data_IF_952573979577
#
_entry.id   IF_952573979577
#
_cell.length_a   1.000
_cell.length_b   1.000
_cell.length_c   1.000
_cell.angle_alpha   90.00
_cell.angle_beta   90.00
_cell.angle_gamma   90.00
#
_symmetry.space_group_name_H-M   'P 1'
#
loop_
_entity.id
_entity.type
_entity.pdbx_description
1 polymer ?
#
# COMPACT_ATOMS: atom_id res chain seq x y z
N UNK A 1 -30.81 -4.88 -10.88
CA UNK A 1 -31.05 -4.26 -9.60
C UNK A 1 -29.66 -5.02 -8.50
N UNK A 2 -28.67 -4.00 -8.68
CA UNK A 2 -27.28 -4.71 -7.96
C UNK A 2 -28.13 -3.62 -6.28
N UNK A 3 -28.05 -4.19 -5.06
CA UNK A 3 -28.43 -3.49 -3.96
C UNK A 3 -27.49 -2.42 -3.30
N UNK A 4 -27.16 -1.26 -3.49
CA UNK A 4 -26.75 -0.37 -3.37
C UNK A 4 -26.52 0.00 -1.77
N UNK A 5 -27.19 -0.46 -1.23
CA UNK A 5 -26.95 -0.51 0.30
C UNK A 5 -25.56 -1.01 0.82
N UNK A 6 -25.07 -1.97 0.43
CA UNK A 6 -23.71 -2.56 0.68
C UNK A 6 -22.39 -1.77 0.40
N UNK A 7 -22.50 -0.59 -0.31
CA UNK A 7 -21.64 -0.06 -1.00
C UNK A 7 -21.36 0.87 -0.05
N UNK A 8 -22.08 1.50 0.56
CA UNK A 8 -21.64 2.67 1.23
C UNK A 8 -21.72 2.73 2.59
N UNK A 9 -22.37 1.59 3.19
CA UNK A 9 -22.32 1.13 5.10
C UNK A 9 -21.06 1.20 5.45
N UNK A 10 -19.94 0.54 4.31
CA UNK A 10 -18.66 0.20 4.96
C UNK A 10 -17.39 1.50 4.88
N UNK A 11 -18.22 2.54 6.12
CA UNK A 11 -17.56 3.20 6.18
C UNK A 11 -17.23 3.49 7.89
N UNK A 12 -17.19 2.50 8.34
CA UNK A 12 -16.96 2.38 9.81
C UNK A 12 -15.92 1.30 9.73
N UNK A 13 -15.06 1.88 10.54
CA UNK A 13 -13.17 1.10 10.67
C UNK A 13 -13.89 -0.24 10.58
N UNK A 14 -13.25 -1.30 10.05
CA UNK A 14 -13.47 -2.73 10.19
C UNK A 14 -12.67 -3.26 11.65
N UNK A 15 -13.79 -3.42 12.32
CA UNK A 15 -13.17 -4.45 13.58
C UNK A 15 -12.30 -5.90 13.16
N UNK A 16 -10.95 -6.25 13.49
CA UNK A 16 -10.27 -7.03 12.61
C UNK A 16 -10.82 -8.49 13.75
N UNK A 17 -11.77 -9.55 13.34
CA UNK A 17 -12.04 -10.77 13.55
C UNK A 17 -10.62 -11.79 13.23
N UNK A 18 -9.54 -11.69 14.01
CA UNK A 18 -8.60 -12.81 13.69
C UNK A 18 -9.14 -13.97 13.46
N UNK A 19 -9.52 -15.03 12.64
CA UNK A 19 -10.13 -16.46 12.82
C UNK A 19 -8.50 -16.89 12.77
N UNK A 20 -8.39 -17.78 14.47
CA UNK A 20 -7.20 -18.39 14.51
C UNK A 20 -7.75 -19.61 14.01
N UNK A 21 -6.79 -20.83 12.82
CA UNK A 21 -6.94 -21.91 13.07
C UNK A 21 -5.42 -22.09 12.79
N UNK A 22 -5.23 -22.73 14.06
CA UNK A 22 -3.93 -23.57 14.61
C UNK A 22 -4.01 -24.75 14.55
N UNK A 23 -3.33 -25.44 13.51
CA UNK A 23 -2.85 -26.59 13.51
C UNK A 23 -1.45 -26.65 13.44
N UNK A 24 -0.57 -26.78 14.95
CA UNK A 24 0.57 -27.40 15.72
C UNK A 24 0.24 -29.07 15.46
N UNK A 25 0.96 -29.63 14.79
CA UNK A 25 1.96 -30.55 15.55
C UNK A 25 2.53 -31.93 14.66
N UNK A 26 4.03 -31.37 14.92
CA UNK A 26 4.70 -32.82 14.20
C UNK A 26 6.49 -32.39 14.56
N UNK A 27 6.45 -32.97 15.69
CA UNK A 27 7.88 -32.80 15.93
C UNK A 27 8.97 -33.99 15.66
N UNK A 28 9.54 -34.06 15.19
CA UNK A 28 10.55 -35.61 15.61
C UNK A 28 10.75 -36.42 14.35
N UNK A 29 11.27 -36.38 13.47
CA UNK A 29 12.56 -37.72 12.97
C UNK A 29 13.18 -36.74 11.59
N UNK A 30 14.31 -37.29 11.80
CA UNK A 30 15.91 -37.06 11.31
C UNK A 30 16.07 -36.89 9.53
N UNK A 31 16.78 -35.88 9.25
CA UNK A 31 17.03 -35.82 7.76
C UNK A 31 17.73 -36.85 6.85
N UNK A 32 17.40 -37.19 6.26
CA UNK A 32 18.33 -37.69 4.98
C UNK A 32 17.84 -37.55 3.82
N UNK A 33 18.60 -36.65 3.28
CA UNK A 33 18.45 -36.93 1.68
C UNK A 33 19.60 -35.94 1.54
N UNK A 34 21.19 -35.92 1.11
CA UNK A 34 22.13 -35.55 0.71
C UNK A 34 21.91 -35.12 -0.97
N UNK A 35 21.79 -34.05 -1.12
CA UNK A 35 21.60 -33.53 -2.44
C UNK A 35 23.38 -32.85 -2.94
N UNK A 36 23.86 -34.16 -3.67
CA UNK A 36 25.20 -33.98 -4.34
C UNK A 36 25.58 -32.74 -4.99
N UNK A 37 26.96 -31.88 -4.62
CA UNK A 37 27.62 -30.98 -5.13
C UNK A 37 27.68 -31.19 -7.09
N UNK A 38 27.29 -29.79 -7.83
CA UNK A 38 27.53 -29.70 -9.11
C UNK A 38 28.48 -29.59 -9.31
N UNK A 39 29.38 -30.55 -10.29
CA UNK A 39 30.98 -30.00 -10.42
C UNK A 39 30.91 -28.69 -11.70
N UNK A 40 31.55 -27.81 -11.68
CA UNK A 40 31.67 -27.06 -12.25
C UNK A 40 32.95 -27.50 -13.89
N UNK A 41 32.38 -27.34 -14.48
CA UNK A 41 32.84 -27.61 -16.00
C UNK A 41 32.52 -26.80 -16.79
N UNK A 42 34.07 -25.64 -16.98
CA UNK A 42 34.31 -25.01 -18.17
C UNK A 42 34.69 -25.36 -19.06
N UNK A 43 33.59 -25.33 -20.75
CA UNK A 43 34.04 -25.48 -22.36
C UNK A 43 33.89 -24.20 -22.65
N UNK A 44 35.30 -23.86 -23.35
CA UNK A 44 35.66 -23.29 -24.08
C UNK A 44 34.89 -23.75 -25.64
N UNK A 45 33.85 -22.99 -26.31
CA UNK A 45 33.46 -23.43 -27.78
C UNK A 45 33.73 -22.44 -28.23
N UNK A 46 35.16 -22.50 -29.26
CA UNK A 46 35.16 -21.58 -30.62
C UNK A 46 34.15 -21.28 -31.71
N UNK A 47 33.91 -19.86 -32.01
CA UNK A 47 33.27 -19.73 -32.87
C UNK A 47 34.20 -19.40 -33.92
N UNK A 48 34.58 -19.21 -35.44
CA UNK A 48 35.46 -18.92 -36.27
C UNK A 48 34.66 -17.72 -36.88
N UNK A 49 35.79 -17.01 -37.26
CA UNK A 49 35.78 -15.81 -38.41
C UNK A 49 35.87 -16.12 -39.50
N UNK A 50 34.60 -15.10 -40.37
CA UNK A 50 33.90 -15.66 -41.77
C UNK A 50 33.40 -14.04 -42.51
N UNK A 51 34.58 -13.71 -42.49
CA UNK A 51 34.69 -11.98 -43.71
C UNK A 51 33.33 -12.27 -45.15
N UNK A 52 32.55 -11.24 -45.07
CA UNK A 52 32.31 -10.87 -46.56
C UNK A 52 31.84 -9.37 -46.45
N UNK A 53 32.84 -8.87 -47.07
CA UNK A 53 32.35 -7.37 -48.09
C UNK A 53 31.46 -7.35 -48.93
N UNK A 54 30.73 -6.81 -49.03
CA UNK A 54 30.20 -6.17 -50.17
C UNK A 54 29.39 -4.60 -50.07
N UNK A 55 30.19 -3.49 -50.88
CA UNK A 55 29.78 -2.33 -50.79
C UNK A 55 28.36 -1.78 -51.87
N UNK A 56 27.79 -1.20 -51.38
CA UNK A 56 27.47 -0.03 -52.91
C UNK A 56 26.42 0.84 -51.93
N UNK A 57 26.44 2.26 -52.07
CA UNK A 57 25.25 3.01 -52.38
C UNK A 57 25.40 3.13 -53.42
N UNK A 58 24.29 3.95 -54.23
CA UNK A 58 24.13 5.48 -54.43
C UNK A 58 22.82 6.65 -54.42
N UNK A 59 22.93 7.51 -54.02
CA UNK A 59 22.56 8.75 -54.68
C UNK A 59 20.91 9.02 -54.53
N UNK A 60 20.81 10.50 -54.38
CA UNK A 60 19.80 11.45 -54.01
C UNK A 60 19.50 11.72 -56.05
N UNK A 61 18.65 12.28 -55.80
CA UNK A 61 17.54 12.98 -56.46
C UNK A 61 16.05 12.57 -56.86
N UNK A 62 14.67 13.71 -56.72
CA UNK A 62 14.52 15.03 -56.92
C UNK A 62 12.89 14.90 -56.55
N UNK A 63 12.57 16.20 -56.39
CA UNK A 63 11.16 16.99 -56.34
C UNK A 63 9.57 16.27 -56.60
N UNK A 64 8.29 16.68 -56.14
CA UNK A 64 7.87 17.73 -56.56
C UNK A 64 6.31 17.50 -55.99
N UNK A 65 5.32 18.61 -55.49
CA UNK A 65 4.35 19.12 -56.27
C UNK A 65 2.82 18.67 -55.55
N UNK A 66 2.09 19.52 -54.62
CA UNK A 66 0.76 19.67 -54.69
C UNK A 66 -0.17 18.40 -53.51
N UNK A 67 -1.19 18.54 -52.77
CA UNK A 67 -1.94 19.55 -52.83
C UNK A 67 -3.24 19.51 -51.63
N UNK A 68 -3.35 20.62 -51.18
CA UNK A 68 -4.74 21.32 -50.29
C UNK A 68 -5.10 20.37 -49.35
N UNK A 69 -5.76 21.23 -48.35
CA UNK A 69 -6.76 20.48 -47.79
C UNK A 69 -6.80 20.56 -46.17
N UNK A 70 -6.98 21.63 -45.24
CA UNK A 70 -7.54 21.36 -43.96
C UNK A 70 -8.76 21.99 -43.93
N UNK A 71 -9.31 21.58 -43.52
CA UNK A 71 -10.20 21.95 -42.75
C UNK A 71 -10.08 22.21 -41.12
N UNK A 72 -10.43 23.69 -40.60
CA UNK A 72 -10.76 24.11 -39.77
C UNK A 72 -11.75 23.19 -38.47
N UNK A 73 -10.79 22.75 -37.57
CA UNK A 73 -11.71 22.12 -36.52
C UNK A 73 -12.08 23.11 -35.53
N UNK A 74 -13.18 23.66 -35.21
CA UNK A 74 -13.44 24.35 -33.74
C UNK A 74 -13.11 24.20 -32.78
N UNK A 75 -12.27 24.41 -32.13
CA UNK A 75 -11.68 24.18 -30.88
C UNK A 75 -12.20 24.78 -29.54
N UNK A 76 -13.19 23.70 -29.41
CA UNK A 76 -14.02 23.85 -28.07
C UNK A 76 -12.97 23.80 -27.13
N UNK A 77 -12.76 24.79 -26.65
CA UNK A 77 -12.05 24.96 -25.05
C UNK A 77 -12.74 24.92 -24.10
N UNK A 78 -13.08 23.48 -23.74
CA UNK A 78 -13.74 22.90 -22.77
C UNK A 78 -13.03 23.09 -21.76
N UNK A 79 -13.13 23.80 -20.85
CA UNK A 79 -12.20 23.80 -19.23
C UNK A 79 -12.58 22.34 -18.62
N UNK A 80 -12.02 21.30 -19.65
CA UNK A 80 -11.33 20.01 -18.77
C UNK A 80 -10.63 20.18 -18.48
N UNK A 81 -10.29 20.07 -16.86
CA UNK A 81 -8.77 19.88 -16.51
C UNK A 81 -8.25 18.10 -17.34
N UNK A 82 -6.92 17.84 -18.26
CA UNK A 82 -6.64 16.93 -18.42
C UNK A 82 -7.01 15.90 -17.26
N UNK A 83 -7.08 14.43 -18.53
CA UNK A 83 -7.24 13.43 -17.12
C UNK A 83 -6.47 12.71 -16.63
N UNK A 84 -6.33 12.92 -15.20
CA UNK A 84 -5.20 12.82 -14.16
C UNK A 84 -4.53 11.84 -14.44
N UNK A 85 -4.57 10.67 -14.67
CA UNK A 85 -4.46 9.38 -15.04
C UNK A 85 -4.24 9.04 -16.27
N UNK A 86 -3.85 10.36 -17.10
CA UNK A 86 -3.34 9.70 -18.67
C UNK A 86 -1.75 9.88 -18.23
N UNK A 87 -1.06 9.03 -19.29
CA UNK A 87 0.21 9.08 -19.65
C UNK A 87 0.70 10.13 -20.19
N UNK A 88 1.68 11.25 -19.12
CA UNK A 88 1.96 12.53 -20.11
C UNK A 88 2.39 12.34 -21.40
N UNK A 89 2.02 12.68 -22.05
CA UNK A 89 2.35 12.98 -23.67
C UNK A 89 3.28 14.35 -23.40
N UNK A 90 4.14 14.60 -23.64
CA UNK A 90 5.19 15.48 -23.64
C UNK A 90 4.13 17.41 -23.52
N UNK A 91 3.38 17.52 -22.35
CA UNK A 91 3.11 18.97 -22.49
C UNK A 91 4.52 20.07 -21.65
N UNK A 92 4.43 21.17 -22.59
CA UNK A 92 5.41 22.20 -21.96
C UNK A 92 4.85 23.12 -21.25
N UNK A 93 5.66 23.51 -20.29
CA UNK A 93 5.53 23.92 -19.05
C UNK A 93 4.63 25.71 -19.18
N UNK A 94 3.49 25.62 -18.59
CA UNK A 94 2.78 27.36 -18.59
C UNK A 94 2.80 27.38 -17.37
N UNK A 95 3.38 28.81 -16.84
CA UNK A 95 3.33 28.99 -15.56
C UNK A 95 2.54 29.22 -14.09
N UNK A 96 2.73 29.17 -13.28
CA UNK A 96 2.03 29.93 -11.97
C UNK A 96 2.09 30.80 -11.37
N UNK A 97 0.99 31.54 -11.48
CA UNK A 97 0.23 32.56 -10.90
C UNK A 97 0.25 32.36 -9.27
N UNK A 98 0.63 33.30 -8.28
CA UNK A 98 0.27 33.13 -6.79
C UNK A 98 -0.91 33.74 -6.46
N UNK A 99 -1.93 33.47 -5.77
CA UNK A 99 -2.78 35.01 -5.00
C UNK A 99 -2.63 33.61 -3.38
N UNK A 100 -2.07 35.17 -2.79
CA UNK A 100 -2.45 34.54 -1.03
C UNK A 100 -3.04 35.71 -0.50
N UNK A 101 -4.24 34.92 0.75
CA UNK A 101 -4.95 35.91 1.26
C UNK A 101 -4.80 35.06 2.52
N UNK A 102 -3.99 35.83 3.93
CA UNK A 102 -5.05 35.46 5.29
C UNK A 102 -5.66 36.33 5.69
N UNK A 103 -6.57 36.44 6.69
CA UNK A 103 -6.43 37.10 7.63
C UNK A 103 -6.78 35.68 9.12
N UNK A 104 -6.19 36.57 10.09
CA UNK A 104 -6.56 36.22 11.76
C UNK A 104 -8.25 36.20 11.98
N UNK A 105 -8.39 35.45 13.31
CA UNK A 105 -9.09 35.72 14.45
C UNK A 105 -9.32 35.25 15.63
N UNK A 106 -8.72 35.50 16.59
CA UNK A 106 -8.56 35.14 17.99
C UNK A 106 -9.83 35.62 19.12
N UNK A 107 -10.62 34.69 19.22
CA UNK A 107 -11.25 35.28 20.81
C UNK A 107 -11.49 34.32 21.69
N UNK A 108 -11.74 34.48 22.89
CA UNK A 108 -11.52 34.17 24.59
C UNK A 108 -12.88 33.89 25.06
N UNK A 109 -13.38 33.16 26.08
CA UNK A 109 -13.61 33.24 27.22
C UNK A 109 -15.19 32.18 27.07
N UNK A 110 -15.23 31.33 28.02
CA UNK A 110 -15.65 31.13 29.15
C UNK A 110 -16.71 31.08 29.93
N UNK A 111 -17.28 30.37 30.99
CA UNK A 111 -18.16 30.51 31.46
C UNK A 111 -17.89 28.86 32.42
N UNK A 112 -18.04 28.56 33.83
CA UNK A 112 -18.47 27.77 34.55
C UNK A 112 -19.49 27.55 34.86
N UNK A 113 -20.54 26.26 35.40
CA UNK A 113 -21.63 26.36 36.23
C UNK A 113 -21.26 25.47 37.09
N UNK A 114 -21.64 25.21 38.06
CA UNK A 114 -21.62 23.61 39.72
C UNK A 114 -23.22 23.48 38.91
N UNK A 115 -23.45 22.28 39.59
CA UNK A 115 -24.75 21.60 39.43
C UNK A 115 -24.13 20.13 40.33
N UNK A 116 -24.71 20.49 42.04
CA UNK A 116 -24.34 18.91 42.31
C UNK A 116 -26.25 17.96 42.38
N UNK A 117 -26.13 16.96 42.68
CA UNK A 117 -26.98 15.81 43.19
C UNK A 117 -27.09 14.75 42.78
N UNK A 118 -26.69 13.88 43.91
CA UNK A 118 -27.35 12.06 43.58
C UNK A 118 -28.99 12.14 43.96
N UNK A 119 -29.60 11.13 43.48
CA UNK A 119 -30.08 9.91 44.60
C UNK A 119 -29.70 8.35 44.12
N UNK A 120 -29.91 7.65 45.32
CA UNK A 120 -29.60 5.83 44.37
C UNK A 120 -30.83 5.64 44.11
N UNK A 121 -30.97 4.42 43.65
CA UNK A 121 -31.94 3.35 44.07
C UNK A 121 -32.04 2.19 42.95
N UNK A 122 -31.36 0.85 43.54
CA UNK A 122 -31.52 -0.82 43.61
C UNK A 122 -32.80 -1.17 42.49
N UNK A 123 -32.00 -2.00 41.41
CA UNK A 123 -32.23 -2.88 41.17
C UNK A 123 -31.76 -4.53 40.71
N UNK A 124 -31.96 -5.44 41.54
CA UNK A 124 -31.67 -6.95 41.04
C UNK A 124 -31.47 -7.27 39.21
N UNK A 125 -30.30 -8.03 39.10
CA UNK A 125 -30.44 -8.85 37.81
C UNK A 125 -29.15 -9.78 38.33
N UNK A 126 -29.73 -10.74 38.80
CA UNK A 126 -30.02 -12.30 37.82
C UNK A 126 -28.81 -12.52 37.33
N UNK A 127 -28.28 -14.21 37.59
CA UNK A 127 -26.82 -14.75 36.75
C UNK A 127 -26.84 -15.64 35.91
N UNK A 128 -26.78 -14.52 35.06
CA UNK A 128 -26.30 -15.26 33.45
C UNK A 128 -25.25 -15.45 33.20
N UNK A 129 -24.88 -16.70 32.08
CA UNK A 129 -24.01 -17.49 32.58
C UNK A 129 -22.90 -16.44 32.13
N UNK A 130 -21.32 -16.44 32.34
CA UNK A 130 -20.25 -15.88 31.82
C UNK A 130 -20.12 -15.49 30.62
N UNK A 131 -20.06 -14.50 29.73
CA UNK A 131 -19.95 -13.52 28.82
C UNK A 131 -18.13 -13.74 29.30
N UNK A 132 -17.75 -13.75 28.58
CA UNK A 132 -16.15 -13.39 28.32
C UNK A 132 -16.41 -11.50 28.19
N UNK A 133 -15.86 -11.54 29.40
CA UNK A 133 -15.58 -9.58 29.63
C UNK A 133 -15.06 -9.45 28.28
N UNK A 134 -15.40 -8.54 27.50
CA UNK A 134 -14.47 -7.55 26.93
C UNK A 134 -13.69 -6.76 27.42
N UNK A 135 -12.58 -7.04 27.48
CA UNK A 135 -11.78 -5.83 28.86
C UNK A 135 -12.03 -4.83 28.27
N UNK A 136 -12.33 -3.55 28.81
CA UNK A 136 -12.24 -2.26 28.74
C UNK A 136 -11.40 -1.67 27.96
N UNK A 137 -10.83 -1.51 26.41
CA UNK A 137 -9.50 -1.00 26.13
C UNK A 137 -9.46 0.66 26.54
N UNK A 138 -8.17 0.34 27.01
CA UNK A 138 -7.28 1.27 28.22
C UNK A 138 -7.20 2.31 27.23
N UNK A 139 -7.22 3.45 27.83
CA UNK A 139 -6.44 5.06 26.55
C UNK A 139 -5.12 4.66 26.95
N UNK A 140 -4.54 5.60 25.90
CA UNK A 140 -3.12 5.73 26.13
C UNK A 140 -2.15 6.36 26.92
N UNK A 141 -1.56 5.85 28.02
CA UNK A 141 -0.61 6.29 28.85
C UNK A 141 0.16 7.93 28.82
N UNK A 142 -0.11 8.97 29.42
CA UNK A 142 0.10 10.55 28.97
C UNK A 142 1.96 10.28 28.67
N UNK A 143 1.89 11.20 27.64
CA UNK A 143 3.55 11.45 27.01
C UNK A 143 4.37 11.56 27.56
N UNK A 144 4.19 12.53 29.31
CA UNK A 144 5.18 12.70 30.16
C UNK A 144 5.40 11.05 30.92
N UNK A 145 4.79 10.35 31.45
CA UNK A 145 5.15 9.19 31.56
C UNK A 145 5.85 7.78 30.51
N UNK A 146 5.11 8.41 29.40
CA UNK A 146 5.62 7.21 28.07
C UNK A 146 6.98 8.02 28.05
N UNK A 147 7.58 9.22 27.89
CA UNK A 147 8.40 9.54 27.91
C UNK A 147 9.35 9.01 28.90
N UNK A 148 9.56 9.70 30.23
CA UNK A 148 10.03 9.16 31.54
C UNK A 148 10.04 7.33 31.44
N UNK A 149 9.62 6.82 30.86
CA UNK A 149 9.38 5.62 30.61
C UNK A 149 10.26 4.87 29.63
N UNK A 150 10.56 5.48 28.51
CA UNK A 150 11.07 5.63 27.38
C UNK A 150 12.66 5.61 28.06
N UNK A 151 13.17 6.89 28.78
CA UNK A 151 14.58 6.99 29.36
C UNK A 151 15.11 5.88 30.59
N UNK A 152 13.96 5.87 31.08
CA UNK A 152 14.09 4.20 31.81
C UNK A 152 14.66 3.23 31.25
N UNK A 153 14.02 2.74 30.50
CA UNK A 153 13.97 1.66 29.16
C UNK A 153 15.82 1.97 28.71
N UNK A 154 15.48 2.66 28.21
CA UNK A 154 17.34 3.16 27.22
C UNK A 154 18.31 3.28 27.91
N UNK A 155 17.99 3.35 29.52
CA UNK A 155 19.04 4.58 30.33
C UNK A 155 19.87 2.49 30.88
N UNK A 156 19.21 1.38 30.29
CA UNK A 156 19.66 0.29 30.76
C UNK A 156 20.67 -0.16 29.56
N UNK A 157 22.13 -0.58 30.23
CA UNK A 157 23.29 -0.73 29.61
C UNK A 157 22.98 -1.56 28.09
N UNK A 158 22.17 -2.53 28.21
CA UNK A 158 21.85 -3.55 26.88
C UNK A 158 21.36 -2.39 26.13
N UNK A 159 20.41 -1.67 26.10
CA UNK A 159 19.60 -0.86 25.34
C UNK A 159 20.43 0.15 24.54
N UNK A 160 21.34 0.45 23.69
CA UNK A 160 21.99 1.72 23.02
C UNK A 160 21.17 2.00 21.98
N UNK A 161 20.65 3.39 21.93
CA UNK A 161 19.86 3.64 21.09
C UNK A 161 20.58 3.80 19.93
N UNK A 162 22.07 4.01 19.98
CA UNK A 162 23.18 4.36 18.54
C UNK A 162 23.15 2.78 18.08
N UNK A 163 22.48 2.19 17.35
CA UNK A 163 22.95 0.71 16.88
C UNK A 163 23.70 0.89 15.76
N UNK A 164 25.24 1.20 15.90
CA UNK A 164 25.62 1.42 14.67
C UNK A 164 26.39 0.48 13.78
N UNK A 165 25.50 -0.72 13.91
CA UNK A 165 25.81 -2.01 13.27
C UNK A 165 24.43 -3.12 13.16
N UNK A 166 24.03 -3.81 12.16
CA UNK A 166 22.83 -4.83 12.31
C UNK A 166 22.75 -5.55 13.39
N UNK A 167 23.73 -5.78 13.98
CA UNK A 167 24.10 -7.07 14.95
C UNK A 167 23.36 -6.51 16.33
N UNK A 168 23.86 -5.08 16.91
CA UNK A 168 23.59 -4.27 17.88
C UNK A 168 22.04 -4.09 17.86
N UNK A 169 21.61 -3.97 16.56
CA UNK A 169 20.35 -3.74 16.42
C UNK A 169 19.18 -4.98 16.79
N UNK A 170 19.94 -6.28 16.28
CA UNK A 170 19.21 -7.05 16.61
C UNK A 170 19.46 -8.02 17.93
N UNK A 171 20.24 -7.49 18.77
CA UNK A 171 20.85 -7.56 20.34
C UNK A 171 19.45 -6.60 20.92
N UNK A 172 19.55 -5.31 20.41
CA UNK A 172 18.43 -4.69 21.31
C UNK A 172 17.23 -5.01 20.51
N UNK A 173 16.58 -5.39 20.07
CA UNK A 173 15.16 -6.02 19.57
C UNK A 173 14.77 -6.87 20.39
N UNK A 174 16.44 -8.20 20.97
CA UNK A 174 16.01 -9.37 21.74
C UNK A 174 16.25 -8.57 23.44
N UNK A 175 16.89 -7.98 23.80
CA UNK A 175 16.28 -7.13 24.58
C UNK A 175 15.49 -6.37 25.13
N UNK A 176 14.50 -6.03 24.31
CA UNK A 176 13.60 -5.28 24.19
C UNK A 176 12.60 -5.90 24.61
N UNK A 177 12.11 -7.38 23.61
CA UNK A 177 11.55 -8.35 24.01
C UNK A 177 11.59 -8.63 25.55
N UNK A 178 12.81 -8.91 25.88
CA UNK A 178 12.98 -9.72 27.55
C UNK A 178 12.20 -8.23 28.16
N UNK A 179 12.41 -7.01 28.17
CA UNK A 179 11.85 -5.94 28.65
C UNK A 179 10.34 -6.32 28.49
N UNK A 180 9.80 -5.74 27.75
CA UNK A 180 8.36 -6.49 27.20
C UNK A 180 7.73 -7.77 27.93
N UNK A 181 8.08 -8.88 28.16
CA UNK A 181 8.04 -9.64 28.37
C UNK A 181 7.62 -9.82 30.41
N UNK A 182 8.86 -8.71 30.68
CA UNK A 182 8.98 -8.79 32.15
C UNK A 182 7.79 -7.38 32.85
N UNK A 183 7.23 -6.68 32.12
CA UNK A 183 6.49 -5.53 31.81
C UNK A 183 4.75 -6.30 32.07
N UNK A 184 4.18 -4.87 33.23
CA UNK A 184 2.76 -5.63 33.26
C UNK A 184 1.74 -4.83 32.33
N UNK A 185 1.18 -5.41 31.52
CA UNK A 185 -0.19 -5.17 30.47
C UNK A 185 -0.49 -3.81 30.90
N UNK A 186 -0.64 -2.83 30.42
CA UNK A 186 -1.19 -1.61 30.17
C UNK A 186 -0.85 -0.79 31.21
N UNK A 187 0.43 -0.88 31.36
CA UNK A 187 1.32 0.30 32.00
C UNK A 187 2.13 1.37 30.80
N UNK A 188 2.44 2.50 30.87
CA UNK A 188 3.57 3.10 30.30
C UNK A 188 4.45 2.44 29.83
N UNK A 189 5.31 1.75 30.46
CA UNK A 189 6.59 1.09 29.93
C UNK A 189 6.35 0.25 28.73
N UNK A 190 5.15 -0.95 29.08
CA UNK A 190 4.76 -1.50 28.38
C UNK A 190 4.51 -0.76 27.28
N UNK A 191 3.72 0.24 27.15
CA UNK A 191 3.46 1.26 25.77
C UNK A 191 4.66 1.49 24.94
N UNK A 192 5.73 1.92 25.86
CA UNK A 192 7.04 2.48 25.77
C UNK A 192 8.10 1.79 24.98
N UNK A 193 7.89 0.02 25.48
CA UNK A 193 8.78 -0.95 25.28
C UNK A 193 8.26 -1.26 23.95
N UNK A 194 7.02 -1.76 23.62
CA UNK A 194 5.91 -1.69 22.58
C UNK A 194 6.36 -1.06 21.31
N UNK A 195 6.17 0.47 21.74
CA UNK A 195 6.93 1.58 20.94
C UNK A 195 8.01 1.66 20.14
N UNK A 196 9.28 0.88 21.26
CA UNK A 196 10.53 1.06 20.86
C UNK A 196 10.38 -0.35 19.91
N UNK A 197 9.95 -1.25 20.52
CA UNK A 197 10.13 -2.14 19.59
C UNK A 197 9.62 -2.25 17.98
N UNK A 198 8.28 -1.24 17.87
CA UNK A 198 8.00 -0.68 16.51
C UNK A 198 9.37 -0.46 15.86
N UNK A 199 9.45 0.56 16.08
CA UNK A 199 10.68 1.28 15.69
C UNK A 199 11.74 0.62 15.28
N UNK A 200 12.18 0.00 15.94
CA UNK A 200 13.24 -0.71 15.64
C UNK A 200 13.01 -1.65 14.68
N UNK A 201 11.99 -2.74 14.74
CA UNK A 201 11.26 -3.27 13.54
C UNK A 201 11.18 -2.81 12.13
N UNK A 202 10.95 -1.00 11.97
CA UNK A 202 11.06 -0.27 10.85
C UNK A 202 12.49 -0.82 10.33
N UNK A 203 13.28 -0.78 11.16
CA UNK A 203 15.15 -0.87 10.55
C UNK A 203 15.86 -1.87 10.62
N UNK A 204 15.00 -3.12 10.61
CA UNK A 204 15.48 -4.51 10.34
C UNK A 204 14.43 -5.68 10.09
N UNK A 205 13.05 -5.40 10.09
CA UNK A 205 12.26 -7.23 10.02
C UNK A 205 11.44 -7.05 9.19
N UNK A 206 10.93 -5.75 8.80
CA UNK A 206 9.85 -5.58 8.03
C UNK A 206 8.43 -5.43 8.36
N UNK A 207 7.63 -4.99 7.74
CA UNK A 207 6.30 -4.55 8.09
C UNK A 207 5.31 -5.70 8.75
N UNK A 208 5.65 -6.46 8.74
CA UNK A 208 4.88 -7.53 9.57
C UNK A 208 5.15 -7.55 10.76
N UNK A 209 6.26 -7.67 11.24
CA UNK A 209 6.88 -7.11 12.92
C UNK A 209 5.72 -6.11 13.46
N UNK A 210 6.27 -5.13 12.61
CA UNK A 210 5.20 -3.66 13.13
C UNK A 210 4.15 -4.44 13.13
N UNK A 211 3.03 -4.58 12.02
CA UNK A 211 1.93 -4.74 12.24
C UNK A 211 1.52 -6.29 13.38
N UNK A 212 2.41 -7.02 13.76
CA UNK A 212 2.02 -7.97 14.78
C UNK A 212 2.10 -6.98 16.29
N UNK A 213 3.10 -5.86 16.46
CA UNK A 213 3.41 -5.32 17.63
C UNK A 213 1.92 -4.11 17.83
N UNK A 214 1.73 -3.49 16.57
CA UNK A 214 0.57 -2.58 16.73
C UNK A 214 -0.53 -3.74 16.76
N UNK A 215 -0.94 -4.76 16.52
CA UNK A 215 -2.13 -5.57 16.38
C UNK A 215 -1.80 -5.83 18.53
N UNK A 216 -1.12 -6.13 18.35
CA UNK A 216 -0.95 -6.58 20.09
C UNK A 216 -1.44 -5.21 21.01
N UNK A 217 -1.08 -4.28 20.74
CA UNK A 217 -1.43 -2.93 21.01
C UNK A 217 -2.70 -2.41 21.16
N UNK A 218 -3.07 -2.64 19.70
CA UNK A 218 -4.93 -2.05 20.09
C UNK A 218 -5.50 -3.27 20.32
N UNK A 219 -5.17 -4.65 21.22
CA UNK A 219 -5.80 -5.81 21.97
C UNK A 219 -6.00 -4.59 23.60
N UNK A 220 -5.17 -3.81 23.77
CA UNK A 220 -4.91 -3.58 25.39
C UNK A 220 -5.56 -2.25 25.38
N UNK A 221 -4.69 -0.95 24.62
CA UNK A 221 -5.20 0.45 24.18
C UNK A 221 -5.75 1.19 23.16
N UNK A 222 -6.98 1.86 23.07
CA UNK A 222 -8.04 2.32 22.25
C UNK A 222 -7.13 3.74 21.40
N UNK A 223 -6.49 3.54 20.37
CA UNK A 223 -5.50 4.55 19.26
C UNK A 223 -5.43 4.33 18.24
N UNK A 224 -5.30 4.64 17.39
CA UNK A 224 -4.97 5.22 15.53
C UNK A 224 -3.77 4.85 15.33
N UNK A 225 -4.06 3.46 14.59
CA UNK A 225 -2.54 2.70 14.54
C UNK A 225 -1.94 2.80 13.45
N UNK A 226 -2.88 3.48 12.13
CA UNK A 226 -1.90 4.79 11.17
C UNK A 226 -1.34 5.74 11.95
N UNK A 227 -1.19 6.45 12.52
CA UNK A 227 -0.59 7.58 12.90
C UNK A 227 0.65 7.33 13.59
N UNK A 228 0.06 6.06 14.81
CA UNK A 228 1.64 5.33 15.36
C UNK A 228 2.29 4.76 14.57
N UNK A 229 2.22 4.33 13.38
CA UNK A 229 3.16 3.84 12.57
C UNK A 229 3.88 4.77 11.67
N UNK A 230 3.27 6.01 11.45
CA UNK A 230 3.71 6.96 10.60
C UNK A 230 5.01 7.37 12.11
N UNK A 231 4.54 8.07 12.59
CA UNK A 231 5.65 8.28 14.22
C UNK A 231 6.67 7.57 14.29
N UNK A 232 6.50 6.44 14.54
CA UNK A 232 7.39 5.20 14.98
C UNK A 232 8.34 4.92 13.69
N UNK A 233 7.67 5.29 12.69
CA UNK A 233 9.10 5.01 11.12
C UNK A 233 9.54 6.20 11.18
N UNK A 234 8.88 7.80 11.23
CA UNK A 234 10.13 8.79 11.13
C UNK A 234 10.89 9.18 12.58
N UNK A 235 10.67 8.37 13.67
CA UNK A 235 11.39 8.22 14.72
C UNK A 235 12.61 7.46 14.38
N UNK A 236 12.21 6.14 13.72
CA UNK A 236 13.37 5.46 13.43
C UNK A 236 14.21 6.03 12.50
N UNK A 237 13.78 6.45 11.53
CA UNK A 237 14.37 6.99 10.07
C UNK A 237 15.39 7.90 10.87
N UNK A 238 15.26 8.69 11.86
CA UNK A 238 15.66 10.46 12.20
C UNK A 238 17.08 9.44 12.77
N UNK A 239 16.88 8.18 13.43
CA UNK A 239 18.12 7.27 14.30
C UNK A 239 18.76 6.52 13.61
N UNK A 240 18.53 6.54 12.08
CA UNK A 240 19.15 5.73 11.12
C UNK A 240 20.19 6.53 10.31
N UNK A 241 21.57 6.03 10.55
CA UNK A 241 22.66 6.83 10.52
C UNK A 241 23.74 5.65 9.33
N UNK A 242 23.12 4.63 9.10
CA UNK A 242 23.99 3.58 8.41
C UNK A 242 23.24 3.29 7.11
N UNK A 243 23.67 2.84 5.73
CA UNK A 243 23.24 2.45 4.57
C UNK A 243 22.63 1.44 4.34
N UNK A 244 23.02 0.40 4.96
CA UNK A 244 22.22 -1.27 4.79
C UNK A 244 20.93 -1.07 5.98
N UNK A 245 20.82 -0.17 7.36
CA UNK A 245 19.37 0.03 7.51
C UNK A 245 18.56 0.98 6.87
N UNK A 246 18.91 2.44 6.42
CA UNK A 246 18.71 3.08 5.58
C UNK A 246 17.99 2.84 4.19
N UNK A 247 18.36 1.44 3.51
CA UNK A 247 17.98 0.78 2.86
C UNK A 247 16.76 -0.11 3.01
N UNK A 248 16.66 -0.82 3.70
CA UNK A 248 15.82 -1.62 4.75
C UNK A 248 14.62 -0.28 4.78
N UNK A 249 15.00 1.18 5.79
CA UNK A 249 13.79 1.80 5.89
C UNK A 249 13.25 2.67 4.77
N UNK A 250 13.66 2.60 3.67
CA UNK A 250 13.13 2.97 2.09
C UNK A 250 12.37 1.95 1.79
N UNK A 251 12.75 0.25 1.89
CA UNK A 251 12.05 -0.46 1.27
C UNK A 251 10.26 -0.74 2.24
N UNK A 252 10.50 -0.15 3.96
CA UNK A 252 9.89 -0.32 4.18
C UNK A 252 8.98 0.54 4.25
N UNK A 253 9.56 2.10 4.32
CA UNK A 253 8.97 3.47 3.79
C UNK A 253 8.19 3.50 2.61
N UNK A 254 8.45 3.09 1.55
CA UNK A 254 7.37 2.67 0.46
C UNK A 254 6.28 1.24 0.73
N UNK A 255 6.67 0.28 1.13
CA UNK A 255 5.50 -0.09 1.85
C UNK A 255 4.05 0.75 2.85
N UNK A 256 5.11 1.26 3.69
CA UNK A 256 3.86 2.16 4.73
C UNK A 256 3.51 3.36 3.94
N UNK A 257 3.74 3.94 2.68
CA UNK A 257 3.32 5.12 1.56
C UNK A 257 2.05 4.24 1.14
N UNK A 258 2.28 2.79 0.31
CA UNK A 258 0.88 2.24 -0.28
C UNK A 258 0.15 2.15 0.93
N UNK A 259 0.32 1.25 1.41
CA UNK A 259 -0.69 1.04 2.54
C UNK A 259 -1.44 2.48 3.23
N UNK A 260 -0.69 3.16 3.17
CA UNK A 260 -1.83 4.37 4.04
C UNK A 260 -2.29 5.12 2.61
N UNK A 261 -2.45 4.45 1.12
CA UNK A 261 -3.24 5.55 0.51
C UNK A 261 -4.09 4.46 0.02
N UNK A 262 -3.43 3.21 0.35
CA UNK A 262 -4.90 1.86 -0.11
C UNK A 262 -6.19 2.16 1.21
N UNK A 263 -5.37 2.79 2.68
CA UNK A 263 -6.61 3.01 3.57
C UNK A 263 -7.00 4.76 3.52
N UNK A 264 -6.63 5.50 1.94
CA UNK A 264 -7.07 6.29 1.95
C UNK A 264 -6.80 7.71 3.14
N UNK A 265 -5.32 7.54 3.57
CA UNK A 265 -4.85 7.63 4.55
C UNK A 265 -3.90 9.22 3.99
N UNK A 266 -4.07 10.30 3.12
CA UNK A 266 -3.19 10.84 2.19
C UNK A 266 -2.60 11.75 2.89
N UNK A 267 -3.31 12.81 4.11
CA UNK A 267 -2.56 13.24 4.96
C UNK A 267 -0.90 12.58 5.23
N UNK A 268 -1.57 11.36 6.53
CA UNK A 268 -0.04 10.57 7.00
C UNK A 268 0.44 10.00 5.97
N UNK A 269 -0.34 9.68 4.59
CA UNK A 269 1.13 9.49 3.63
C UNK A 269 1.75 10.78 2.93
N UNK A 270 1.80 11.30 3.35
CA UNK A 270 2.35 13.10 2.80
C UNK A 270 3.53 13.43 3.75
N UNK A 271 3.41 13.19 4.95
CA UNK A 271 4.09 13.08 6.56
C UNK A 271 5.47 12.23 6.45
N UNK A 272 5.34 11.28 5.69
CA UNK A 272 6.27 10.49 5.12
C UNK A 272 6.94 10.52 4.02
N UNK A 273 6.64 10.85 2.77
CA UNK A 273 7.01 10.99 1.36
C UNK A 273 8.33 11.42 1.30
N UNK A 274 8.41 12.90 2.13
CA UNK A 274 9.71 13.56 2.83
C UNK A 274 11.07 12.59 2.91
N UNK A 275 10.33 12.14 3.80
CA UNK A 275 11.30 11.05 4.25
C UNK A 275 11.99 10.03 3.49
N UNK A 276 10.30 9.61 2.78
CA UNK A 276 10.91 8.34 1.99
C UNK A 276 12.00 9.26 0.86
N UNK A 277 11.39 10.02 -0.12
CA UNK A 277 12.34 10.78 -0.82
C UNK A 277 13.56 10.64 -0.99
N UNK A 278 14.14 11.63 0.92
CA UNK A 278 15.10 11.76 1.44
C UNK A 278 16.34 10.41 0.81
N UNK A 279 15.20 9.36 1.51
CA UNK A 279 16.57 8.08 1.35
C UNK A 279 16.62 7.84 0.31
N UNK A 280 15.47 7.74 -0.63
CA UNK A 280 15.91 7.48 -2.09
C UNK A 280 16.73 8.05 -2.50
N UNK A 281 17.05 9.48 -2.27
CA UNK A 281 18.29 10.45 -3.06
C UNK A 281 19.29 10.42 -2.34
N UNK A 282 19.22 9.93 -1.32
CA UNK A 282 21.03 9.75 -0.58
C UNK A 282 21.26 8.36 -0.77
N UNK A 283 20.52 7.13 -0.87
CA UNK A 283 20.85 6.00 -1.61
C UNK A 283 21.31 6.15 -2.90
N UNK A 284 20.85 6.71 -3.88
CA UNK A 284 21.19 6.89 -4.75
C UNK A 284 20.29 5.43 -5.80
N UNK A 285 19.24 5.38 -5.45
CA UNK A 285 18.18 4.23 -6.19
C UNK A 285 17.41 4.77 -7.14
N UNK A 286 17.76 4.75 -8.32
CA UNK A 286 16.85 5.08 -9.19
C UNK A 286 15.12 4.82 -9.10
N UNK A 287 15.27 3.45 -9.11
CA UNK A 287 13.88 2.64 -9.13
C UNK A 287 12.92 3.14 -7.42
N UNK A 288 12.92 3.45 -6.47
CA UNK A 288 12.58 4.44 -5.74
C UNK A 288 12.39 5.86 -5.38
N UNK A 289 13.20 6.19 -6.44
CA UNK A 289 13.51 7.51 -6.74
C UNK A 289 11.96 7.62 -7.58
N UNK A 290 12.24 6.50 -8.92
CA UNK A 290 10.84 6.76 -9.82
C UNK A 290 9.55 6.57 -8.88
N UNK A 291 9.36 5.61 -7.80
CA UNK A 291 8.40 5.27 -7.40
C UNK A 291 7.71 6.29 -6.32
N UNK A 292 8.84 6.58 -6.06
CA UNK A 292 8.53 7.98 -5.18
C UNK A 292 7.82 9.00 -5.86
N UNK A 293 8.45 9.29 -6.57
CA UNK A 293 7.64 10.36 -7.80
C UNK A 293 6.27 10.25 -8.16
N UNK A 294 6.38 8.98 -8.27
CA UNK A 294 4.78 8.49 -9.19
C UNK A 294 3.82 8.45 -7.60
N UNK A 295 4.43 8.61 -6.49
CA UNK A 295 3.38 8.34 -5.04
C UNK A 295 3.03 9.75 -5.12
N UNK A 296 3.90 10.87 -5.04
CA UNK A 296 4.31 12.05 -4.96
C UNK A 296 2.61 12.96 -5.84
N UNK A 297 3.05 11.87 -7.25
CA UNK A 297 2.00 12.68 -8.16
C UNK A 297 0.19 12.12 -7.81
N UNK A 298 0.09 10.69 -7.20
CA UNK A 298 -1.07 10.30 -7.04
C UNK A 298 -1.07 11.05 -5.71
N UNK A 299 -0.71 11.35 -4.50
CA UNK A 299 -0.57 11.87 -3.35
C UNK A 299 -1.33 13.65 -3.67
N UNK A 300 -0.53 14.37 -4.46
CA UNK A 300 -1.24 15.38 -4.90
C UNK A 300 -2.71 15.71 -5.20
N UNK A 301 -2.68 14.65 -6.57
CA UNK A 301 -3.78 14.24 -7.32
C UNK A 301 -5.08 13.81 -6.45
N UNK A 302 -5.28 12.90 -5.52
CA UNK A 302 -6.10 12.64 -4.76
C UNK A 302 -6.22 13.71 -3.98
N UNK A 303 -5.41 14.48 -3.38
CA UNK A 303 -6.03 15.97 -2.42
C UNK A 303 -6.26 16.86 -3.09
N UNK A 304 -6.07 17.19 -4.54
CA UNK A 304 -7.03 18.42 -5.16
C UNK A 304 -8.24 17.27 -5.74
N UNK A 305 -8.48 16.41 -5.31
CA UNK A 305 -10.30 15.45 -6.05
C UNK A 305 -10.63 15.59 -4.73
N UNK A 306 -10.12 15.10 -3.56
CA UNK A 306 -10.89 14.78 -2.35
C UNK A 306 -12.60 15.23 -2.34
N UNK A 307 -12.51 16.66 -2.14
CA UNK A 307 -13.83 17.48 -2.21
C UNK A 307 -14.70 17.04 -3.36
N UNK A 308 -14.53 17.06 -4.71
CA UNK A 308 -14.87 16.33 -5.49
C UNK A 308 -15.58 14.80 -5.13
N UNK A 309 -14.65 14.49 -4.43
CA UNK A 309 -14.98 12.76 -4.61
C UNK A 309 -15.90 12.67 -3.53
N UNK A 310 -15.64 13.40 -2.26
CA UNK A 310 -16.81 13.94 -1.20
C UNK A 310 -18.21 14.25 -1.63
N UNK A 311 -18.16 15.25 -2.40
CA UNK A 311 -19.57 15.49 -3.31
C UNK A 311 -19.85 14.51 -4.16
N UNK A 312 -19.27 13.12 -5.45
CA UNK A 312 -19.99 13.04 -5.89
C UNK A 312 -20.25 11.65 -4.82
N UNK A 313 -19.68 11.22 -3.64
CA UNK A 313 -20.07 10.14 -2.88
C UNK A 313 -21.78 10.27 -2.04
N UNK A 314 -21.93 11.73 -2.28
CA UNK A 314 -22.75 12.33 -1.13
C UNK A 314 -24.27 12.48 -2.75
N UNK A 315 -23.86 12.01 -4.15
CA UNK A 315 -25.07 12.44 -4.74
C UNK A 315 -25.16 10.66 -5.22
N UNK A 316 -26.47 10.74 -5.70
CA UNK A 316 -26.72 9.08 -5.87
C UNK A 316 -26.38 8.75 -7.27
N UNK A 317 -25.25 7.45 -6.96
CA UNK A 317 -24.62 7.39 -8.24
C UNK A 317 -24.73 7.08 -9.24
N UNK A 318 -26.55 6.34 -9.66
CA UNK A 318 -27.38 6.98 -10.97
C UNK A 318 -27.34 7.49 -11.74
N UNK A 319 -27.08 8.89 -11.24
CA UNK A 319 -27.04 10.40 -11.85
C UNK A 319 -25.75 10.46 -12.22
N UNK A 320 -24.80 10.09 -12.06
CA UNK A 320 -23.12 10.56 -12.55
C UNK A 320 -23.08 10.41 -13.45
N UNK A 321 -22.23 11.01 -14.06
CA UNK A 321 -21.72 11.42 -15.68
C UNK A 321 -20.70 9.77 -15.60
N UNK A 322 -20.61 9.53 -16.92
CA UNK A 322 -19.58 8.53 -17.41
C UNK A 322 -18.53 9.02 -17.05
N UNK A 323 -18.39 9.91 -17.19
CA UNK A 323 -16.64 10.46 -16.83
C UNK A 323 -16.47 10.55 -15.39
N UNK A 324 -17.21 11.16 -14.28
CA UNK A 324 -16.98 10.81 -12.72
C UNK A 324 -17.15 9.85 -12.88
N UNK A 325 -17.90 8.83 -13.14
CA UNK A 325 -17.78 7.19 -12.74
C UNK A 325 -16.25 6.20 -13.18
N UNK A 326 -15.77 6.78 -14.30
CA UNK A 326 -14.45 6.50 -14.67
C UNK A 326 -13.81 7.13 -14.04
N UNK A 327 -13.48 8.33 -13.03
CA UNK A 327 -12.57 8.83 -12.49
C UNK A 327 -12.69 8.34 -11.01
N UNK A 328 -14.04 7.78 -10.21
CA UNK A 328 -14.18 7.27 -8.90
C UNK A 328 -13.29 5.72 -9.10
N UNK A 329 -14.27 4.85 -10.29
CA UNK A 329 -13.72 3.85 -10.44
C UNK A 329 -12.04 3.17 -10.64
N UNK A 330 -11.58 4.33 -11.34
CA UNK A 330 -9.79 4.67 -10.98
C UNK A 330 -9.24 4.49 -9.93
N UNK A 331 -9.86 5.96 -9.49
CA UNK A 331 -9.16 6.09 -7.90
C UNK A 331 -9.35 4.99 -7.01
N UNK A 332 -10.63 4.19 -6.71
CA UNK A 332 -10.94 2.87 -6.09
C UNK A 332 -9.71 1.45 -6.23
N UNK A 333 -9.65 1.69 -8.08
CA UNK A 333 -9.59 0.21 -7.95
C UNK A 333 -7.95 0.49 -8.27
N UNK A 334 -7.14 1.78 -8.80
CA UNK A 334 -5.46 1.88 -9.02
C UNK A 334 -5.06 2.60 -7.97
N UNK A 335 -5.79 3.38 -7.06
CA UNK A 335 -5.19 4.37 -6.04
C UNK A 335 -5.45 3.13 -4.23
N UNK A 336 -6.74 3.30 -4.23
CA UNK A 336 -7.36 2.22 -3.00
C UNK A 336 -7.26 0.89 -2.99
N UNK A 337 -7.15 0.18 -4.21
CA UNK A 337 -7.13 -1.31 -4.71
C UNK A 337 -8.12 -1.64 -4.39
N UNK A 338 -9.27 -1.08 -4.32
CA UNK A 338 -10.54 -1.67 -3.56
C UNK A 338 -11.09 -1.83 -5.05
N UNK A 339 -10.66 -3.07 -5.59
CA UNK A 339 -11.25 -3.43 -6.67
C UNK A 339 -12.95 -4.22 -6.66
N UNK A 340 -13.22 -4.86 -6.21
CA UNK A 340 -14.91 -4.67 -5.75
C UNK A 340 -15.57 -3.67 -6.00
N UNK A 341 -15.36 -3.05 -5.10
CA UNK A 341 -16.20 -1.87 -5.00
C UNK A 341 -16.01 -0.26 -6.51
N UNK A 342 -14.66 -0.68 -6.99
CA UNK A 342 -14.72 0.06 -8.15
C UNK A 342 -15.32 -0.34 -9.26
N UNK A 343 -14.53 -1.64 -9.49
CA UNK A 343 -14.91 -2.38 -10.69
C UNK A 343 -16.07 -1.77 -11.48
N UNK A 344 -17.52 -2.09 -11.00
CA UNK A 344 -18.74 -1.71 -11.87
C UNK A 344 -18.61 -0.16 -12.37
N UNK A 345 -17.78 0.97 -11.63
CA UNK A 345 -17.89 2.82 -11.93
C UNK A 345 -16.60 2.26 -13.21
N UNK A 346 -15.16 1.44 -13.25
CA UNK A 346 -14.08 1.65 -13.64
C UNK A 346 -14.38 0.97 -15.42
N UNK A 347 -15.90 0.22 -15.36
CA UNK A 347 -16.56 -0.25 -16.28
C UNK A 347 -16.88 1.09 -17.46
N UNK A 348 -16.85 2.02 -16.87
CA UNK A 348 -17.45 3.16 -17.83
C UNK A 348 -16.52 4.10 -18.03
N UNK A 349 -15.04 3.78 -17.73
CA UNK A 349 -14.18 4.75 -18.16
C UNK A 349 -13.15 4.88 -19.63
N UNK A 350 -12.80 5.97 -20.17
CA UNK A 350 -12.49 6.89 -21.39
C UNK A 350 -11.67 5.47 -21.82
N UNK A 351 -10.69 4.99 -21.60
CA UNK A 351 -9.95 3.91 -22.02
C UNK A 351 -10.47 3.07 -22.02
N UNK A 352 -11.00 2.27 -23.78
CA UNK A 352 -11.74 1.41 -23.70
C UNK A 352 -10.94 0.38 -23.46
N UNK A 353 -9.69 -0.44 -23.33
CA UNK A 353 -9.24 -1.59 -23.03
C UNK A 353 -9.57 -2.13 -21.55
N UNK A 354 -9.49 -0.71 -20.52
CA UNK A 354 -9.19 -1.05 -19.27
C UNK A 354 -11.15 -1.28 -19.31
N UNK A 355 -11.94 -0.36 -19.63
CA UNK A 355 -13.25 -0.49 -19.54
C UNK A 355 -13.91 -2.07 -19.63
N UNK A 356 -13.56 -2.37 -21.06
CA UNK A 356 -13.37 -3.85 -21.73
C UNK A 356 -12.64 -4.72 -20.58
N UNK A 357 -11.85 -4.60 -20.12
CA UNK A 357 -11.52 -5.93 -18.93
C UNK A 357 -12.45 -5.78 -17.63
N UNK A 358 -12.31 -5.00 -17.26
CA UNK A 358 -13.54 -5.07 -16.07
C UNK A 358 -14.77 -4.94 -16.46
N UNK A 359 -15.96 -4.54 -17.43
CA UNK A 359 -17.20 -5.34 -18.18
C UNK A 359 -16.51 -7.30 -18.36
N UNK A 360 -15.56 -7.82 -18.76
CA UNK A 360 -15.87 -9.01 -18.62
C UNK A 360 -15.10 -9.67 -17.25
N UNK A 361 -14.88 -9.03 -16.18
CA UNK A 361 -14.46 -9.45 -15.00
C UNK A 361 -16.15 -9.21 -14.52
N UNK A 362 -17.05 -8.79 -13.86
CA UNK A 362 -18.09 -8.32 -13.93
C UNK A 362 -19.28 -9.44 -14.60
N UNK A 363 -19.00 -9.46 -15.31
CA UNK A 363 -19.60 -10.79 -16.45
C UNK A 363 -19.36 -12.42 -16.21
N UNK A 364 -18.62 -12.18 -15.02
CA UNK A 364 -17.89 -13.41 -14.61
C UNK A 364 -19.01 -14.18 -13.82
N UNK A 365 -19.45 -15.94 -13.59
CA UNK A 365 -20.12 -16.37 -13.06
C UNK A 365 -19.63 -16.50 -11.73
N UNK A 366 -20.13 -17.06 -10.86
CA UNK A 366 -20.07 -16.55 -9.05
C UNK A 366 -18.76 -17.75 -9.28
N UNK A 367 -18.83 -18.79 -9.99
CA UNK A 367 -17.79 -19.70 -10.09
C UNK A 367 -17.18 -19.59 -11.33
N UNK A 368 -16.13 -19.05 -11.61
CA UNK A 368 -15.65 -19.04 -12.73
C UNK A 368 -14.50 -20.47 -13.23
N UNK A 369 -14.78 -20.50 -14.34
CA UNK A 369 -13.79 -21.51 -14.99
C UNK A 369 -12.45 -20.79 -15.10
N UNK A 370 -11.51 -21.69 -14.45
CA UNK A 370 -10.10 -21.38 -14.27
C UNK A 370 -9.55 -20.63 -15.87
N UNK A 371 -9.91 -21.11 -17.21
CA UNK A 371 -9.43 -20.72 -18.80
C UNK A 371 -10.19 -19.04 -18.36
N UNK A 372 -11.13 -18.65 -18.18
CA UNK A 372 -12.12 -17.45 -17.66
C UNK A 372 -11.05 -16.58 -17.05
N UNK A 373 -10.32 -17.09 -15.78
CA UNK A 373 -9.77 -16.55 -15.10
C UNK A 373 -8.70 -16.27 -15.85
N UNK A 374 -7.84 -17.00 -16.16
CA UNK A 374 -6.57 -17.21 -17.18
C UNK A 374 -6.48 -16.06 -17.86
N UNK A 375 -7.88 -16.09 -19.00
CA UNK A 375 -7.99 -14.88 -20.01
C UNK A 375 -8.01 -13.56 -19.54
N UNK A 376 -8.47 -13.17 -18.21
CA UNK A 376 -8.66 -11.95 -17.60
C UNK A 376 -6.99 -11.59 -16.64
N UNK A 377 -6.54 -12.33 -16.18
CA UNK A 377 -5.04 -12.59 -15.71
C UNK A 377 -4.37 -11.43 -17.26
N UNK A 378 -4.22 -12.53 -17.95
CA UNK A 378 -3.19 -11.95 -19.38
C UNK A 378 -3.96 -10.56 -19.77
N UNK A 379 -5.01 -10.49 -19.86
CA UNK A 379 -5.67 -9.42 -19.93
C UNK A 379 -5.28 -8.06 -18.94
N UNK A 380 -5.20 -8.07 -18.11
CA UNK A 380 -4.90 -6.97 -17.06
C UNK A 380 -3.36 -6.76 -17.11
N UNK A 381 -2.47 -7.87 -17.21
CA UNK A 381 -1.22 -7.53 -17.55
C UNK A 381 -0.94 -7.19 -18.67
N UNK A 382 -1.81 -7.56 -19.88
CA UNK A 382 -1.17 -6.86 -20.87
C UNK A 382 -1.94 -5.31 -21.36
N UNK A 383 -2.64 -5.34 -20.27
CA UNK A 383 -2.93 -3.48 -19.68
C UNK A 383 -2.37 -3.05 -19.19
N UNK A 384 -1.10 -3.97 -17.51
CA UNK A 384 -0.54 -2.94 -17.04
C UNK A 384 1.13 -2.65 -18.01
N UNK A 385 1.42 -3.39 -18.94
CA UNK A 385 2.55 -3.52 -19.74
C UNK A 385 2.20 -1.84 -20.57
N UNK A 386 1.10 -1.57 -20.72
CA UNK A 386 0.52 -0.20 -21.46
C UNK A 386 0.45 0.95 -21.01
N UNK A 387 0.32 0.23 -19.18
CA UNK A 387 -0.01 1.54 -18.21
C UNK A 387 1.31 2.27 -17.77
N UNK A 388 1.64 3.42 -16.95
CA UNK A 388 3.14 3.65 -16.10
C UNK A 388 2.57 4.20 -14.59
N UNK A 389 3.73 4.08 -13.92
CA UNK A 389 3.47 4.28 -12.75
C UNK A 389 2.72 3.20 -11.89
N UNK A 390 1.88 3.91 -10.89
CA UNK A 390 1.34 3.22 -9.85
C UNK A 390 -0.18 2.57 -10.79
N UNK A 391 -0.57 3.14 -11.67
CA UNK A 391 -1.94 2.40 -12.53
C UNK A 391 -1.14 0.68 -12.79
N UNK A 392 0.23 0.38 -13.31
CA UNK A 392 0.68 -0.31 -13.50
C UNK A 392 0.89 -1.44 -12.88
N UNK A 393 1.18 -1.05 -11.30
CA UNK A 393 1.42 -1.92 -10.48
C UNK A 393 -0.01 -2.48 -10.07
N UNK A 394 -0.88 -1.39 -9.58
CA UNK A 394 -2.71 -1.92 -9.44
C UNK A 394 -3.08 -2.88 -10.48
N UNK A 395 -2.51 -3.08 -11.67
CA UNK A 395 -3.38 -3.82 -12.60
C UNK A 395 -2.47 -5.19 -12.37
N UNK A 396 -1.00 -4.98 -12.58
CA UNK A 396 -0.43 -6.46 -12.47
C UNK A 396 -1.16 -6.76 -10.91
N UNK A 397 -1.12 -5.76 -9.73
CA UNK A 397 -1.57 -6.65 -8.44
C UNK A 397 -2.75 -7.30 -8.74
N UNK A 398 -3.81 -6.98 -9.52
CA UNK A 398 -5.28 -7.62 -9.30
C UNK A 398 -4.98 -8.49 -10.22
N UNK A 399 -4.04 -8.67 -11.67
CA UNK A 399 -3.56 -9.88 -12.38
C UNK A 399 -3.12 -11.15 -11.35
N UNK A 400 -2.21 -10.64 -10.28
CA UNK A 400 -1.90 -12.14 -9.45
C UNK A 400 -3.14 -12.27 -8.58
N UNK A 401 -3.60 -11.47 -8.13
CA UNK A 401 -4.98 -11.78 -7.22
C UNK A 401 -5.62 -12.61 -8.06
N UNK A 402 -6.01 -12.05 -9.16
CA UNK A 402 -7.41 -13.45 -10.02
C UNK A 402 -6.38 -14.69 -10.70
N UNK A 403 -5.01 -14.39 -11.04
CA UNK A 403 -4.55 -15.52 -10.89
C UNK A 403 -4.17 -16.65 -9.72
N UNK A 404 -3.83 -16.45 -8.27
CA UNK A 404 -4.47 -16.86 -7.05
C UNK A 404 -5.95 -17.81 -7.10
N UNK A 405 -6.40 -16.64 -7.18
CA UNK A 405 -8.02 -17.32 -7.61
C UNK A 405 -7.70 -18.40 -8.76
N UNK A 406 -7.64 -18.26 -9.53
CA UNK A 406 -7.45 -19.53 -10.81
C UNK A 406 -6.73 -20.63 -10.30
N UNK A 407 -5.88 -20.58 -9.77
CA UNK A 407 -4.62 -21.53 -9.01
C UNK A 407 -5.25 -22.42 -8.21
N UNK A 408 -5.75 -21.89 -7.27
CA UNK A 408 -7.11 -22.97 -6.38
C UNK A 408 -8.12 -23.44 -7.24
N UNK A 409 -8.37 -23.45 -8.03
CA UNK A 409 -9.00 -24.19 -8.91
C UNK A 409 -8.98 -25.27 -9.55
N UNK A 410 -7.64 -24.88 -10.21
CA UNK A 410 -6.50 -25.31 -11.38
C UNK A 410 -6.16 -26.90 -11.13
N UNK A 411 -6.44 -28.20 -12.04
CA UNK A 411 -5.53 -28.76 -12.22
C UNK A 411 -3.81 -28.85 -11.78
N UNK A 412 -3.45 -29.64 -11.45
CA UNK A 412 -2.01 -30.26 -11.00
C UNK A 412 -0.80 -29.49 -12.58
N UNK A 413 -1.57 -30.20 -13.59
CA UNK A 413 -1.09 -29.98 -14.57
C UNK A 413 -1.06 -28.41 -15.08
N UNK A 414 -2.13 -28.04 -14.86
CA UNK A 414 -2.59 -25.97 -14.94
C UNK A 414 -1.69 -25.03 -14.05
N UNK A 415 -1.37 -26.05 -12.56
CA UNK A 415 -0.54 -25.14 -11.76
C UNK A 415 0.55 -24.90 -12.28
N UNK A 416 1.43 -26.18 -12.79
CA UNK A 416 2.85 -26.22 -13.15
C UNK A 416 2.85 -25.35 -14.83
N UNK A 417 2.23 -25.05 -15.74
CA UNK A 417 2.33 -24.35 -16.49
C UNK A 417 1.98 -22.87 -16.65
N UNK A 418 1.07 -22.62 -15.28
CA UNK A 418 0.60 -21.28 -15.19
C UNK A 418 1.60 -20.43 -13.96
N UNK A 419 2.10 -21.56 -13.37
CA UNK A 419 2.83 -21.15 -12.03
C UNK A 419 4.24 -20.11 -12.63
N UNK A 420 4.50 -20.72 -13.99
CA UNK A 420 5.92 -19.97 -14.22
C UNK A 420 5.95 -18.53 -14.65
N UNK A 421 4.23 -18.34 -15.80
CA UNK A 421 3.77 -17.05 -15.94
C UNK A 421 3.50 -16.32 -15.20
N UNK A 422 2.86 -17.01 -13.60
CA UNK A 422 2.15 -15.88 -12.27
C UNK A 422 3.97 -15.95 -11.98
N UNK A 423 4.90 -16.22 -11.91
CA UNK A 423 6.42 -16.11 -11.52
C UNK A 423 6.71 -14.70 -11.98
N UNK A 424 6.66 -14.83 -13.83
CA UNK A 424 7.24 -13.83 -14.53
C UNK A 424 6.21 -12.26 -13.97
N UNK A 425 4.84 -12.66 -13.93
CA UNK A 425 3.94 -11.44 -13.80
C UNK A 425 4.55 -10.63 -11.99
N UNK A 426 5.12 -11.53 -10.92
CA UNK A 426 5.48 -11.84 -9.95
C UNK A 426 6.69 -10.62 -10.32
N UNK A 427 7.86 -10.86 -10.32
CA UNK A 427 8.84 -10.60 -10.93
C UNK A 427 8.79 -9.07 -11.82
N UNK A 428 8.06 -8.96 -12.62
CA UNK A 428 7.66 -7.61 -12.85
C UNK A 428 7.02 -6.51 -12.13
N UNK A 429 6.80 -6.65 -10.42
CA UNK A 429 6.15 -6.34 -9.61
C UNK A 429 7.97 -5.09 -8.82
N UNK A 430 7.80 -4.03 -8.41
CA UNK A 430 8.50 -3.52 -7.64
C UNK A 430 8.90 -4.35 -6.61
N UNK A 431 10.32 -4.51 -5.83
CA UNK A 431 10.51 -5.36 -4.69
C UNK A 431 9.81 -5.24 -3.48
N UNK A 432 9.18 -3.54 -2.94
CA UNK A 432 8.55 -3.34 -2.28
C UNK A 432 7.23 -4.04 -2.18
N UNK A 433 6.71 -4.53 -3.61
CA UNK A 433 5.56 -5.54 -3.51
C UNK A 433 5.28 -6.38 -3.36
N UNK A 434 6.73 -7.12 -4.14
CA UNK A 434 6.67 -8.58 -4.06
C UNK A 434 6.50 -9.00 -2.55
N UNK A 435 7.37 -8.37 -1.72
CA UNK A 435 7.67 -8.76 -0.67
C UNK A 435 6.37 -8.63 0.52
N UNK A 436 5.38 -7.71 0.52
CA UNK A 436 4.56 -7.49 1.21
C UNK A 436 3.18 -8.38 1.42
N UNK A 437 3.60 -9.33 0.59
CA UNK A 437 2.76 -10.79 1.19
C UNK A 437 1.12 -9.85 0.80
N UNK A 438 0.96 -9.80 -0.63
CA UNK A 438 -0.23 -9.62 -1.15
C UNK A 438 -1.42 -10.12 0.21
N UNK A 439 -1.90 -9.14 0.62
CA UNK A 439 -3.50 -9.31 1.16
C UNK A 439 -4.24 -7.99 0.09
N UNK A 440 -4.68 -8.57 -0.73
CA UNK A 440 -5.88 -8.23 -1.28
C UNK A 440 -7.19 -8.35 -0.54
N UNK A 441 -7.72 -7.30 0.20
CA UNK A 441 -8.93 -7.35 1.11
C UNK A 441 -9.95 -8.06 0.46
N UNK A 442 -9.51 -9.40 0.62
CA UNK A 442 -11.55 -10.03 1.00
C UNK A 442 -12.16 -9.86 1.82
N UNK A 443 -13.08 -8.58 1.54
CA UNK A 443 -13.70 -8.33 2.31
C UNK A 443 -14.20 -9.65 2.95
N UNK A 444 -14.60 -10.47 3.95
CA UNK A 444 -15.48 -11.13 4.20
C UNK A 444 -16.69 -10.95 4.01
N UNK A 445 -17.69 -11.84 3.71
CA UNK A 445 -19.31 -11.55 3.37
C UNK A 445 -19.97 -11.68 4.62
#
# INVERSE_FOLDING_TARGET
>A
SVDLAHGLGILAEPDLELVDTLESDIQGAKPIVSLGSIPGTIIELENPVGDISVSNSPALKNDGITNTGSPVLEKSTSGFLPDPFASPREITMLEREKSGVAPDGAATSGVSLSGSEQPEMVAKFDEEPAEVSEMAKRLVPDSEAVDAAIDAIVSRDSISMASGNPDDLAQRLVALEEVKHSLQLGTPAYWAVSVLLIESAWQTRGVSDVKRNLADLQQLYKFAPASLSVETYLAANMRSALPEIQQELLANGLVLLDQLLIADQVELAIRILDSVDSLSSTLQDTQATECVTAYARVIGQTMRQKERFDLLLSENPDNWSRSNRGLLGRHYCFVLRRWEVGLPWLSSVSDSRVASAAKNELALPANPAFEDLLTLVRRWNLNAERATGLNRQAMRLHALFLAKKAMATASESQRLEFGMELGEINENLPDYLRNTGFQLWETAD
#
